data_IF_373642102345
#
_entry.id   IF_373642102345
#
_cell.length_a   1.000
_cell.length_b   1.000
_cell.length_c   1.000
_cell.angle_alpha   90.00
_cell.angle_beta   90.00
_cell.angle_gamma   90.00
#
_symmetry.space_group_name_H-M   'P 1'
#
loop_
_entity.id
_entity.type
_entity.pdbx_description
1 polymer ?
#
# COMPACT_ATOMS: atom_id res chain seq x y z
N UNK A 1 -12.94 -9.55 -7.92
CA UNK A 1 -11.74 -8.89 -7.26
C UNK A 1 -11.52 -9.89 -5.96
N UNK A 2 -10.33 -10.25 -6.29
CA UNK A 2 -9.67 -11.23 -5.11
C UNK A 2 -8.96 -10.48 -4.02
N UNK A 3 -9.15 -9.90 -2.95
CA UNK A 3 -8.07 -9.28 -2.08
C UNK A 3 -7.35 -10.19 -1.81
N UNK A 4 -6.02 -10.50 -2.10
CA UNK A 4 -4.84 -11.06 -1.45
C UNK A 4 -4.07 -10.19 -0.35
N UNK A 5 -3.69 -11.06 1.18
CA UNK A 5 -2.63 -10.10 1.62
C UNK A 5 -1.32 -10.93 1.64
N UNK A 6 -0.51 -9.83 1.10
CA UNK A 6 1.10 -9.79 1.03
C UNK A 6 1.53 -9.98 2.44
N UNK A 7 2.01 -11.26 2.90
CA UNK A 7 3.28 -11.17 3.42
C UNK A 7 4.14 -10.24 3.81
N UNK A 8 4.43 -9.56 4.31
CA UNK A 8 5.21 -8.81 5.38
C UNK A 8 4.63 -7.79 6.22
N UNK A 9 5.62 -6.65 6.74
CA UNK A 9 5.28 -5.33 7.35
C UNK A 9 5.91 -4.22 6.29
N UNK A 10 4.98 -2.93 5.68
CA UNK A 10 5.69 -1.95 5.35
C UNK A 10 5.42 -0.91 5.95
N UNK A 11 6.68 0.08 5.40
CA UNK A 11 6.25 1.42 6.28
C UNK A 11 7.09 2.44 5.03
N UNK A 12 6.40 3.53 5.28
CA UNK A 12 6.27 4.73 4.24
C UNK A 12 7.83 5.54 4.94
N UNK A 13 8.56 5.79 4.29
CA UNK A 13 10.02 7.05 4.87
C UNK A 13 9.62 7.81 3.69
N UNK A 14 10.22 9.40 4.19
CA UNK A 14 10.76 10.38 2.94
C UNK A 14 12.22 10.92 3.60
N UNK A 15 12.65 10.30 1.83
CA UNK A 15 14.42 11.19 2.30
C UNK A 15 14.56 12.21 0.75
N UNK A 16 15.44 13.01 1.25
CA UNK A 16 15.68 13.98 0.06
C UNK A 16 16.83 13.56 -0.69
N UNK A 17 17.67 12.83 -0.67
CA UNK A 17 18.25 12.36 -2.06
C UNK A 17 17.79 11.44 -3.12
N UNK A 18 18.90 10.93 -3.73
CA UNK A 18 18.28 10.59 -5.06
C UNK A 18 17.86 9.05 -4.94
N UNK A 19 17.05 8.85 -5.98
CA UNK A 19 16.10 6.88 -5.69
C UNK A 19 17.79 6.10 -6.09
N UNK A 20 18.87 6.45 -6.11
CA UNK A 20 20.15 5.93 -6.52
C UNK A 20 20.89 5.70 -5.30
N UNK A 21 20.84 6.24 -4.57
CA UNK A 21 21.22 5.94 -2.75
C UNK A 21 20.43 5.43 -2.48
N UNK A 22 19.22 4.75 -2.66
CA UNK A 22 18.15 3.99 -1.79
C UNK A 22 17.74 2.75 -2.74
N UNK A 23 18.40 2.23 -3.59
CA UNK A 23 17.93 1.17 -4.76
C UNK A 23 18.41 -0.04 -3.61
N UNK A 24 19.44 -0.21 -3.10
CA UNK A 24 19.76 -0.88 -2.14
C UNK A 24 19.04 -1.35 -1.38
N UNK A 25 18.42 -0.63 -0.60
CA UNK A 25 17.40 -0.89 0.04
C UNK A 25 15.71 -1.81 -0.63
N UNK A 26 15.93 -1.80 -1.84
CA UNK A 26 15.14 -2.45 -2.89
C UNK A 26 13.54 -2.21 -2.45
N UNK A 27 13.60 -0.76 -2.92
CA UNK A 27 11.71 -0.32 -2.45
C UNK A 27 10.88 -1.47 -3.45
N UNK A 28 9.88 -1.20 -2.86
CA UNK A 28 8.52 -2.06 -2.91
C UNK A 28 7.64 -0.89 -4.14
N UNK A 29 7.57 0.26 -3.22
CA UNK A 29 7.12 1.05 -4.23
C UNK A 29 7.74 2.35 -4.10
N UNK A 30 7.98 3.66 -5.10
CA UNK A 30 8.21 5.27 -5.04
C UNK A 30 7.96 6.36 -5.74
N UNK A 31 8.18 7.49 -5.04
CA UNK A 31 6.85 8.31 -5.28
C UNK A 31 7.69 9.64 -5.42
N UNK A 32 8.28 10.16 -5.86
CA UNK A 32 8.81 11.90 -6.27
C UNK A 32 7.98 12.65 -5.54
N UNK A 33 7.91 13.40 -4.71
CA UNK A 33 7.10 14.38 -4.07
C UNK A 33 8.17 15.78 -4.23
N UNK A 34 6.94 16.67 -3.88
CA UNK A 34 7.88 18.38 -4.05
C UNK A 34 8.55 18.51 -2.41
N UNK A 35 8.53 17.66 -1.79
CA UNK A 35 8.74 17.50 -0.24
C UNK A 35 9.98 16.29 -0.27
N UNK A 36 9.72 15.52 -1.06
CA UNK A 36 10.91 14.48 -0.63
C UNK A 36 10.51 13.11 -1.83
N UNK A 37 11.45 12.31 -1.72
CA UNK A 37 11.14 11.39 -2.28
C UNK A 37 10.44 9.89 -1.31
N UNK A 38 9.41 9.54 -1.52
CA UNK A 38 8.92 8.79 -0.71
C UNK A 38 9.22 7.11 -1.15
N UNK A 39 9.51 6.79 -0.27
CA UNK A 39 9.83 4.96 -0.41
C UNK A 39 8.53 4.18 0.61
N UNK A 40 8.06 2.83 -0.25
CA UNK A 40 7.62 2.11 0.48
C UNK A 40 8.69 0.91 0.59
N UNK A 41 9.10 0.82 2.34
CA UNK A 41 10.11 -0.86 2.53
C UNK A 41 9.47 -1.42 3.29
N UNK A 42 9.98 -2.86 3.11
CA UNK A 42 9.84 -3.42 4.30
C UNK A 42 10.57 -2.98 5.54
N UNK A 43 9.66 -3.43 6.74
CA UNK A 43 10.23 -2.49 7.84
C UNK A 43 11.69 -2.61 8.39
N UNK A 44 11.80 -3.84 8.21
CA UNK A 44 13.27 -4.73 8.44
C UNK A 44 14.33 -3.73 8.35
N UNK A 45 14.06 -3.43 7.15
CA UNK A 45 14.97 -2.87 5.83
C UNK A 45 15.11 -1.45 6.09
N UNK A 46 14.11 -0.50 6.36
CA UNK A 46 14.01 0.94 6.66
C UNK A 46 14.16 0.90 8.17
N UNK A 47 14.30 0.28 9.21
CA UNK A 47 14.96 0.41 10.79
C UNK A 47 16.40 -0.32 10.41
N UNK A 48 17.25 -1.28 9.54
CA UNK A 48 18.45 -1.49 9.66
C UNK A 48 19.45 -0.04 8.54
N UNK A 49 18.75 0.66 7.91
CA UNK A 49 19.14 1.55 7.21
C UNK A 49 19.12 3.28 8.26
N UNK A 50 18.94 2.64 9.91
CA UNK A 50 18.04 4.02 10.38
C UNK A 50 16.80 5.51 10.02
N UNK A 51 16.10 4.64 8.83
CA UNK A 51 15.01 5.97 8.09
C UNK A 51 14.18 6.07 9.35
N UNK A 52 13.76 7.29 9.49
CA UNK A 52 12.50 7.67 9.92
C UNK A 52 11.58 7.37 9.57
N UNK A 53 10.30 6.36 9.97
CA UNK A 53 9.66 6.02 8.60
C UNK A 53 8.10 6.19 9.68
N UNK A 54 6.86 5.78 9.02
CA UNK A 54 5.70 5.78 9.59
C UNK A 54 5.49 4.56 10.21
N UNK A 55 3.98 4.26 11.12
CA UNK A 55 3.70 3.30 11.40
C UNK A 55 3.90 1.78 10.38
N UNK A 56 3.84 0.81 11.07
CA UNK A 56 3.55 -0.82 10.32
C UNK A 56 2.44 -0.77 9.44
N UNK A 57 2.09 -0.95 8.29
CA UNK A 57 1.43 -1.20 7.42
C UNK A 57 1.58 -2.79 6.68
N UNK A 58 0.21 -3.64 6.27
CA UNK A 58 0.13 -4.52 5.62
C UNK A 58 -0.32 -4.27 3.92
N UNK A 59 0.35 -4.99 3.19
CA UNK A 59 -0.49 -5.15 2.01
C UNK A 59 -1.12 -5.80 1.32
N UNK A 60 -2.33 -5.28 0.76
CA UNK A 60 -3.32 -5.93 0.23
C UNK A 60 -3.33 -5.65 -1.42
N UNK A 61 -3.27 -6.72 -1.98
CA UNK A 61 -3.17 -6.92 -3.27
C UNK A 61 -4.94 -6.97 -3.91
N UNK A 62 -5.22 -6.15 -4.83
CA UNK A 62 -6.47 -6.45 -5.78
C UNK A 62 -6.04 -6.85 -6.85
N UNK A 63 -6.56 -8.07 -7.02
CA UNK A 63 -6.26 -8.66 -8.38
C UNK A 63 -7.69 -8.71 -9.35
N UNK A 64 -7.54 -7.45 -9.93
CA UNK A 64 -8.82 -7.40 -10.72
C UNK A 64 -8.31 -7.14 -11.79
N UNK A 65 -8.92 -7.50 -13.47
CA UNK A 65 -8.92 -7.48 -14.84
C UNK A 65 -9.47 -6.22 -14.78
N UNK A 66 -8.77 -4.92 -13.75
CA UNK A 66 -9.39 -3.37 -14.32
C UNK A 66 -8.45 -3.08 -15.47
N UNK A 67 -8.88 -2.10 -16.21
CA UNK A 67 -7.92 -1.07 -17.06
C UNK A 67 -7.28 0.30 -16.18
N UNK A 68 -6.93 0.78 -16.41
CA UNK A 68 -6.34 1.62 -15.68
C UNK A 68 -7.04 2.39 -15.91
N UNK A 69 -8.08 2.68 -16.26
CA UNK A 69 -9.60 3.67 -17.32
C UNK A 69 -10.95 3.24 -16.24
N UNK A 70 -10.90 2.21 -15.62
CA UNK A 70 -11.79 1.89 -14.76
C UNK A 70 -12.44 2.60 -13.87
N UNK A 71 -13.50 3.96 -14.42
CA UNK A 71 -13.96 4.34 -13.49
C UNK A 71 -15.07 3.52 -12.26
N UNK A 72 -14.35 4.28 -10.79
CA UNK A 72 -15.19 3.74 -9.84
C UNK A 72 -14.95 2.64 -8.73
N UNK A 73 -13.52 2.00 -9.54
CA UNK A 73 -13.36 0.96 -8.41
C UNK A 73 -12.15 1.11 -7.48
N UNK A 74 -11.64 1.96 -7.43
CA UNK A 74 -11.44 2.78 -6.37
C UNK A 74 -12.08 3.75 -5.00
N UNK A 75 -12.83 4.27 -5.91
CA UNK A 75 -14.08 4.88 -4.97
C UNK A 75 -15.03 3.68 -4.24
N UNK A 76 -14.98 2.85 -4.83
CA UNK A 76 -15.71 1.64 -4.08
C UNK A 76 -15.22 0.49 -2.76
N UNK A 77 -14.33 0.72 -3.04
CA UNK A 77 -13.42 -0.39 -2.11
C UNK A 77 -12.54 0.80 -1.00
N UNK A 78 -12.38 2.22 -1.28
CA UNK A 78 -11.81 3.08 -0.25
C UNK A 78 -13.42 3.07 0.62
N UNK A 79 -14.65 3.41 0.02
CA UNK A 79 -15.72 3.63 0.67
C UNK A 79 -15.92 2.30 1.88
N UNK A 80 -15.57 1.20 1.22
CA UNK A 80 -15.92 -0.05 2.27
C UNK A 80 -14.76 0.16 3.10
N UNK A 81 -13.48 -0.03 3.17
CA UNK A 81 -13.04 0.31 4.00
C UNK A 81 -13.04 1.51 5.22
N UNK A 82 -13.33 2.47 4.52
CA UNK A 82 -13.73 3.85 5.41
C UNK A 82 -14.66 3.76 6.56
N UNK A 83 -16.06 2.74 5.79
CA UNK A 83 -17.06 2.64 7.08
C UNK A 83 -17.04 1.46 7.75
N UNK A 84 -15.61 0.90 7.84
CA UNK A 84 -14.70 0.30 9.26
C UNK A 84 -13.38 1.18 10.04
N UNK A 85 -13.41 1.94 9.56
CA UNK A 85 -12.18 3.02 10.11
C UNK A 85 -10.70 2.78 9.69
N UNK A 86 -10.59 2.32 8.28
CA UNK A 86 -9.84 1.95 7.96
C UNK A 86 -9.56 2.86 6.85
N UNK A 87 -7.84 3.11 7.31
CA UNK A 87 -7.35 4.10 5.74
C UNK A 87 -7.11 2.67 4.88
N UNK A 88 -7.02 3.51 3.49
CA UNK A 88 -6.67 3.11 2.59
C UNK A 88 -5.33 3.42 1.71
N UNK A 89 -4.15 3.90 1.93
CA UNK A 89 -3.15 4.10 1.26
C UNK A 89 -2.77 3.64 0.09
N UNK A 90 -3.20 3.95 -1.13
CA UNK A 90 -3.55 2.94 -2.47
C UNK A 90 -2.15 3.51 -3.36
N UNK A 91 -1.12 2.05 -3.75
CA UNK A 91 -1.01 2.69 -4.91
C UNK A 91 -1.51 1.74 -6.10
N UNK A 92 -1.78 2.42 -7.17
CA UNK A 92 -2.46 2.23 -8.33
C UNK A 92 -0.77 1.55 -9.05
N UNK A 93 -1.02 0.09 -8.94
CA UNK A 93 0.21 -0.87 -10.26
C UNK A 93 -0.47 -0.67 -11.41
N UNK A 94 0.16 -0.84 -12.55
CA UNK A 94 -0.11 -1.10 -13.95
C UNK A 94 -1.05 -2.60 -14.09
N UNK A 95 -1.03 -3.17 -13.41
CA UNK A 95 -2.03 -4.53 -13.64
C UNK A 95 -2.81 -4.51 -11.99
N UNK A 96 -2.57 -4.38 -11.35
CA UNK A 96 -3.48 -4.39 -10.03
C UNK A 96 -3.13 -3.36 -8.95
N UNK A 97 -4.41 -2.56 -8.23
CA UNK A 97 -4.73 -1.72 -6.81
C UNK A 97 -3.54 -2.34 -5.80
N UNK A 98 -2.64 -1.69 -5.24
CA UNK A 98 -2.16 -1.91 -3.67
C UNK A 98 -2.54 -0.94 -2.72
N UNK A 99 -3.08 -1.95 -1.44
CA UNK A 99 -3.41 -1.15 -0.78
C UNK A 99 -2.97 -1.40 0.36
N UNK A 100 -2.49 -0.51 0.81
CA UNK A 100 -1.61 -0.17 2.32
C UNK A 100 -2.55 0.15 3.43
N UNK A 101 -2.56 -0.68 4.40
CA UNK A 101 -3.76 -0.88 5.35
C UNK A 101 -3.18 -0.96 7.02
N UNK A 102 -3.43 -0.21 7.82
CA UNK A 102 -2.59 -0.40 9.68
C UNK A 102 -2.52 -1.51 9.77
N UNK A 103 -1.56 -1.99 9.94
CA UNK A 103 -1.20 -3.65 10.20
C UNK A 103 -2.38 -4.61 11.14
N UNK A 104 -2.60 -3.54 12.77
CA UNK A 104 -3.32 -4.33 13.57
C UNK A 104 -5.14 -4.32 12.99
N UNK A 105 -5.52 -3.73 11.63
CA UNK A 105 -6.70 -3.73 10.98
C UNK A 105 -6.56 -4.55 9.54
N UNK A 106 -5.26 -5.45 9.30
CA UNK A 106 -5.23 -6.00 8.34
C UNK A 106 -6.50 -7.20 7.99
N UNK A 107 -6.60 -7.65 8.78
CA UNK A 107 -7.50 -8.91 8.52
C UNK A 107 -8.99 -8.52 8.14
N UNK A 108 -9.16 -7.45 8.93
CA UNK A 108 -10.51 -6.83 9.63
C UNK A 108 -10.38 -5.97 7.57
N UNK A 109 -9.53 -5.53 6.57
CA UNK A 109 -9.37 -4.50 5.50
C UNK A 109 -10.02 -6.45 4.54
N UNK A 110 -9.14 -7.05 4.96
CA UNK A 110 -9.00 -8.41 3.73
C UNK A 110 -10.78 -9.00 4.00
N UNK A 111 -11.09 -8.87 4.95
CA UNK A 111 -12.86 -9.67 5.25
C UNK A 111 -13.89 -8.55 4.66
N UNK A 112 -13.64 -7.38 4.76
CA UNK A 112 -14.69 -5.67 4.04
C UNK A 112 -14.35 -5.99 2.77
N UNK A 113 -13.20 -6.10 2.17
CA UNK A 113 -12.58 -6.50 0.77
C UNK A 113 -13.60 -7.57 0.09
N UNK A 114 -13.17 -8.61 0.79
CA UNK A 114 -13.73 -10.28 0.07
C UNK A 114 -15.63 -9.87 0.45
N UNK A 115 -15.85 -9.40 1.37
CA UNK A 115 -17.40 -9.29 1.27
C UNK A 115 -18.03 -8.10 -0.03
N UNK A 116 -17.13 -7.38 -0.05
CA UNK A 116 -17.36 -6.52 -1.59
C UNK A 116 -17.14 -7.18 -3.01
N UNK A 117 -15.98 -7.83 -3.03
CA UNK A 117 -16.11 -8.45 -4.08
C UNK A 117 -16.76 -9.72 -4.25
N UNK A 118 -17.55 -10.51 -3.51
CA UNK A 118 -19.13 -11.25 -3.37
C UNK A 118 -20.39 -10.63 -4.36
N UNK A 119 -20.30 -9.41 -4.19
CA UNK A 119 -21.47 -8.79 -4.61
C UNK A 119 -21.44 -8.28 -6.03
#
# INVERSE_FOLDING_TARGET
MSPELVAGDYVFCTVNDALSDYLHLDPLATFREPEGLTLVLAAEKAQQAGLESSALFNLITLTVHSSLEAVGLTAAFAAKLAEHGISANVIAGYYHDHIFVQKEKAQQALQALSEFAQR
#
